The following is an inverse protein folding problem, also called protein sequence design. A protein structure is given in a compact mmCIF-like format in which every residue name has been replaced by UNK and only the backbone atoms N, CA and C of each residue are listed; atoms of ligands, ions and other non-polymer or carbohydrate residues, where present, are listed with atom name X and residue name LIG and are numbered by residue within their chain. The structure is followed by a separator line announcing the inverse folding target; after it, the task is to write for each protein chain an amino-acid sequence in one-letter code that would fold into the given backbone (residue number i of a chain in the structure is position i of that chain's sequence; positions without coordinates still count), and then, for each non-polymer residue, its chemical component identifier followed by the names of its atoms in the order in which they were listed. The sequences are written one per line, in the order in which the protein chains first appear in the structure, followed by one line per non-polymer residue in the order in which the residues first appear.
data_IF_435566178743
#
_entry.id   IF_435566178743
#
_cell.length_a   1.000
_cell.length_b   1.000
_cell.length_c   1.000
_cell.angle_alpha   90.00
_cell.angle_beta   90.00
_cell.angle_gamma   90.00
#
_symmetry.space_group_name_H-M   'P 1'
#
loop_
_entity.id
_entity.type
_entity.pdbx_description
1 polymer ?
#
# COMPACT_ATOMS: atom_id res chain seq x y z
N UNK A 1 -18.95 31.70 -31.45
CA UNK A 1 -20.16 31.07 -30.51
C UNK A 1 -20.32 29.70 -30.31
N UNK A 2 -19.79 28.95 -31.27
CA UNK A 2 -19.68 27.57 -31.06
C UNK A 2 -18.40 26.87 -30.12
N UNK A 3 -17.32 28.44 -30.04
CA UNK A 3 -16.26 27.71 -29.99
C UNK A 3 -16.01 27.65 -28.21
N UNK A 4 -17.09 28.65 -27.38
CA UNK A 4 -17.04 28.41 -26.13
C UNK A 4 -17.80 27.06 -25.02
N UNK A 5 -18.71 26.99 -26.04
CA UNK A 5 -18.94 25.39 -25.51
C UNK A 5 -18.26 24.24 -25.46
N UNK A 6 -17.73 24.48 -26.76
CA UNK A 6 -16.49 23.36 -26.34
C UNK A 6 -15.27 23.01 -25.29
N UNK A 7 -14.73 24.66 -25.00
CA UNK A 7 -14.12 24.81 -24.24
C UNK A 7 -14.90 24.48 -22.63
N UNK A 8 -15.96 24.44 -21.64
CA UNK A 8 -16.84 24.28 -21.10
C UNK A 8 -16.63 22.76 -21.05
N UNK A 9 -16.57 21.79 -21.81
CA UNK A 9 -16.74 20.58 -21.75
C UNK A 9 -15.40 19.61 -22.23
N UNK A 10 -13.82 20.68 -21.98
CA UNK A 10 -12.92 19.99 -21.53
C UNK A 10 -12.57 20.12 -20.54
N UNK A 11 -12.93 20.69 -19.35
CA UNK A 11 -12.86 21.59 -17.89
C UNK A 11 -13.35 20.05 -16.92
N UNK A 12 -14.83 19.51 -17.48
CA UNK A 12 -15.14 18.46 -16.84
C UNK A 12 -14.44 16.88 -16.60
N UNK A 13 -14.18 16.92 -18.17
CA UNK A 13 -12.94 15.65 -17.56
C UNK A 13 -12.03 15.70 -16.65
N UNK A 14 -10.73 16.69 -16.85
CA UNK A 14 -9.93 16.93 -15.69
C UNK A 14 -10.12 16.96 -14.19
N UNK A 15 -11.23 17.38 -13.95
CA UNK A 15 -11.91 17.13 -12.71
C UNK A 15 -12.61 15.87 -12.26
N UNK A 16 -12.78 14.54 -13.38
CA UNK A 16 -12.82 13.74 -13.44
C UNK A 16 -11.92 12.92 -12.94
N UNK A 17 -10.98 13.22 -13.48
CA UNK A 17 -9.45 12.49 -13.85
C UNK A 17 -8.99 12.48 -11.85
N UNK A 18 -9.22 13.71 -11.52
CA UNK A 18 -8.45 14.51 -10.44
C UNK A 18 -9.29 13.40 -8.95
N UNK A 19 -10.70 12.74 -8.92
CA UNK A 19 -11.19 12.34 -8.13
C UNK A 19 -10.93 10.92 -8.70
N UNK A 20 -10.65 10.11 -9.80
CA UNK A 20 -10.39 9.00 -10.14
C UNK A 20 -9.10 8.55 -9.39
N UNK A 21 -8.03 9.36 -9.34
CA UNK A 21 -7.01 8.91 -8.85
C UNK A 21 -6.95 8.28 -7.24
N UNK A 22 -7.86 9.18 -6.67
CA UNK A 22 -7.51 9.50 -5.54
C UNK A 22 -8.61 7.56 -4.86
N UNK A 23 -9.63 6.99 -5.78
CA UNK A 23 -10.38 6.05 -5.60
C UNK A 23 -8.92 5.21 -6.24
N UNK A 24 -8.44 5.05 -6.82
CA UNK A 24 -7.04 4.22 -7.43
C UNK A 24 -6.18 4.29 -6.52
N UNK A 25 -6.05 4.79 -6.05
CA UNK A 25 -5.02 4.83 -4.78
C UNK A 25 -5.10 4.03 -3.39
N UNK A 26 -6.35 4.46 -3.16
CA UNK A 26 -7.10 3.38 -2.33
C UNK A 26 -7.38 2.03 -2.21
N UNK A 27 -7.84 1.85 -3.34
CA UNK A 27 -7.69 0.41 -3.95
C UNK A 27 -6.69 -0.15 -3.28
N UNK A 28 -5.26 0.59 -4.57
CA UNK A 28 -4.06 0.10 -5.05
C UNK A 28 -3.78 -0.71 -3.29
N UNK A 29 -3.69 0.45 -2.38
CA UNK A 29 -2.90 0.60 -1.17
C UNK A 29 -3.80 -1.01 -0.20
N UNK A 30 -5.13 -1.12 -0.48
CA UNK A 30 -6.08 -2.06 0.07
C UNK A 30 -5.46 -3.72 -0.43
N UNK A 31 -5.29 -3.54 -2.06
CA UNK A 31 -4.94 -5.31 -2.23
C UNK A 31 -3.69 -5.16 -1.92
N UNK A 32 -2.55 -4.07 -2.23
CA UNK A 32 -1.49 -4.10 -1.80
C UNK A 32 -1.19 -4.99 0.04
N UNK A 33 -2.29 -4.39 0.93
CA UNK A 33 -2.54 -4.54 2.14
C UNK A 33 -2.42 -5.99 2.26
N UNK A 34 -3.44 -6.86 2.07
CA UNK A 34 -4.01 -8.14 1.57
C UNK A 34 -2.99 -8.81 1.06
N UNK A 35 -2.04 -8.40 0.21
CA UNK A 35 -0.73 -9.14 -0.30
C UNK A 35 0.45 -9.44 1.38
N UNK A 36 0.71 -8.05 1.32
CA UNK A 36 1.88 -7.81 2.72
C UNK A 36 1.22 -8.44 3.82
N UNK A 37 0.22 -8.48 3.89
CA UNK A 37 -0.70 -9.27 4.92
C UNK A 37 0.20 -10.81 4.95
N UNK A 38 -0.86 -11.42 3.69
CA UNK A 38 -0.12 -12.77 3.29
C UNK A 38 1.02 -12.94 3.79
N UNK A 39 2.03 -12.56 2.76
CA UNK A 39 3.56 -12.27 2.62
C UNK A 39 4.45 -12.54 4.46
N UNK A 40 3.46 -11.28 4.97
CA UNK A 40 4.38 -11.46 6.36
C UNK A 40 3.57 -13.01 7.02
N UNK A 41 2.29 -13.17 7.12
CA UNK A 41 1.76 -14.78 7.80
C UNK A 41 2.97 -15.96 7.68
N UNK A 42 3.44 -15.76 6.23
CA UNK A 42 4.33 -16.82 5.59
C UNK A 42 5.28 -16.92 5.88
N UNK A 43 6.27 -15.60 5.97
CA UNK A 43 7.43 -15.74 6.98
C UNK A 43 7.45 -15.81 8.47
N UNK A 44 6.50 -14.93 8.86
CA UNK A 44 6.61 -14.93 10.93
C UNK A 44 5.52 -15.86 11.05
N UNK A 45 5.75 -17.01 10.87
CA UNK A 45 3.89 -18.01 11.01
C UNK A 45 3.89 -17.72 13.14
N UNK A 46 2.69 -17.08 13.57
CA UNK A 46 2.12 -17.23 14.61
C UNK A 46 2.74 -15.94 15.12
N UNK A 47 3.05 -15.24 14.21
CA UNK A 47 2.66 -13.90 14.45
C UNK A 47 1.78 -12.56 14.08
N UNK A 48 1.43 -11.93 14.69
CA UNK A 48 0.02 -10.81 14.28
C UNK A 48 0.65 -10.09 13.15
N UNK A 49 0.39 -10.45 12.02
CA UNK A 49 0.59 -9.49 10.96
C UNK A 49 0.48 -8.15 10.33
N UNK A 50 -1.01 -8.15 11.44
CA UNK A 50 -1.45 -6.63 10.78
C UNK A 50 -0.59 -5.10 11.06
N UNK A 51 0.10 -5.62 12.45
CA UNK A 51 1.14 -4.40 13.01
C UNK A 51 2.25 -4.23 11.80
N UNK A 52 2.57 -5.22 11.18
CA UNK A 52 4.08 -5.52 10.55
C UNK A 52 3.43 -4.84 8.92
N UNK A 53 2.04 -5.12 8.79
CA UNK A 53 1.98 -4.63 7.81
C UNK A 53 1.51 -3.40 7.34
N UNK A 54 0.87 -2.50 8.47
CA UNK A 54 0.60 -1.23 8.61
C UNK A 54 2.46 -0.33 8.77
N UNK A 55 3.10 -0.95 9.17
CA UNK A 55 4.94 -0.60 8.49
C UNK A 55 4.95 -0.46 7.46
N UNK A 56 4.68 -1.62 6.82
CA UNK A 56 5.35 -1.91 5.47
C UNK A 56 4.56 -0.84 4.44
N UNK A 57 3.24 -1.25 4.47
CA UNK A 57 2.34 0.19 3.88
C UNK A 57 2.58 1.79 4.08
N UNK A 58 2.80 1.70 5.37
CA UNK A 58 3.62 3.54 5.52
C UNK A 58 5.07 3.64 4.98
N UNK A 59 5.90 2.78 4.78
CA UNK A 59 6.83 2.82 4.45
C UNK A 59 7.00 2.64 3.01
N UNK A 60 6.37 2.43 2.21
CA UNK A 60 6.20 2.06 0.87
C UNK A 60 5.89 2.92 0.03
N UNK A 61 6.48 3.75 -1.31
CA UNK A 61 6.39 5.07 -2.18
C UNK A 61 5.19 3.91 -2.40
N UNK A 62 5.01 5.50 -3.25
CA UNK A 62 3.34 4.96 -4.31
C UNK A 62 3.50 4.17 -5.09
N UNK A 63 5.08 4.25 -5.76
CA UNK A 63 5.31 3.09 -6.91
C UNK A 63 5.50 1.89 -6.47
N UNK A 64 5.88 1.69 -5.63
CA UNK A 64 5.58 0.35 -4.38
C UNK A 64 4.68 0.00 -4.05
N UNK A 65 3.73 0.38 -3.99
CA UNK A 65 2.25 -0.02 -3.60
C UNK A 65 1.55 -0.22 -5.16
N UNK A 66 1.67 0.38 -6.05
CA UNK A 66 0.91 -0.23 -7.12
C UNK A 66 2.24 -1.32 -7.89
N UNK A 67 3.30 -1.49 -7.64
CA UNK A 67 3.90 -2.59 -8.08
C UNK A 67 3.73 -4.00 -7.25
N UNK A 68 3.01 -3.88 -5.92
CA UNK A 68 2.86 -4.83 -4.91
C UNK A 68 1.00 -5.49 -5.60
N UNK A 69 0.22 -4.11 -5.87
CA UNK A 69 -1.27 -4.42 -6.18
C UNK A 69 -1.32 -4.96 -7.85
N UNK A 70 -0.27 -4.52 -9.05
CA UNK A 70 -0.55 -5.36 -9.97
C UNK A 70 0.65 -6.27 -10.12
N UNK A 71 1.29 -6.74 -9.48
CA UNK A 71 1.72 -8.07 -9.03
C UNK A 71 1.09 -9.13 -9.02
N UNK A 72 -0.40 -8.78 -7.96
CA UNK A 72 -1.22 -9.16 -8.03
C UNK A 72 -2.94 -9.66 -9.17
N UNK A 73 -2.78 -8.42 -9.66
CA UNK A 73 -3.15 -8.72 -10.69
C UNK A 73 -2.56 -9.36 -12.25
N UNK A 74 -1.45 -8.69 -12.23
CA UNK A 74 -0.99 -9.47 -13.54
C UNK A 74 -0.19 -11.02 -13.17
N UNK A 75 -0.58 -11.68 -11.87
CA UNK A 75 0.39 -12.75 -11.19
C UNK A 75 1.74 -12.67 -11.24
N UNK A 76 2.53 -11.23 -11.11
CA UNK A 76 3.22 -11.47 -10.70
C UNK A 76 4.06 -11.40 -9.67
N UNK A 77 3.67 -12.24 -9.05
CA UNK A 77 3.85 -11.94 -7.64
C UNK A 77 5.06 -12.16 -7.04
N UNK A 78 6.07 -12.62 -7.52
CA UNK A 78 7.58 -12.26 -7.35
C UNK A 78 8.35 -11.04 -8.06
N UNK A 79 7.55 -10.26 -8.55
CA UNK A 79 8.34 -8.40 -7.89
C UNK A 79 7.26 -8.21 -6.91
N UNK A 80 6.52 -8.64 -6.47
CA UNK A 80 5.19 -8.08 -5.69
C UNK A 80 6.08 -8.54 -4.24
N UNK A 81 6.39 -9.78 -4.11
CA UNK A 81 7.12 -10.38 -2.62
C UNK A 81 8.74 -9.65 -2.48
N UNK A 82 9.45 -9.55 -4.02
CA UNK A 82 10.86 -8.59 -4.22
C UNK A 82 10.54 -7.49 -3.40
N UNK A 83 9.71 -6.59 -3.50
CA UNK A 83 8.92 -5.47 -3.22
C UNK A 83 8.92 -5.21 -1.75
N UNK A 84 7.70 -6.06 -1.29
CA UNK A 84 8.09 -6.50 0.38
C UNK A 84 9.51 -6.60 0.94
N UNK A 85 10.50 -7.26 0.60
CA UNK A 85 11.17 -7.56 1.09
C UNK A 85 12.32 -6.68 1.08
N UNK A 86 12.16 -5.64 0.27
CA UNK A 86 13.09 -4.58 0.17
C UNK A 86 12.71 -3.27 1.21
N UNK A 87 11.31 -3.67 1.37
CA UNK A 87 10.61 -2.63 2.18
C UNK A 87 10.73 -2.76 3.76
N UNK A 88 10.81 -4.02 3.81
CA UNK A 88 10.87 -4.65 5.21
C UNK A 88 12.26 -4.77 5.93
N UNK A 89 13.39 -4.58 4.89
CA UNK A 89 14.46 -4.13 5.36
C UNK A 89 15.21 -2.75 5.78
N UNK A 90 14.00 -1.36 5.26
CA UNK A 90 13.90 -0.54 5.57
C UNK A 90 14.75 -0.09 6.97
N UNK A 91 15.53 0.80 7.71
CA UNK A 91 15.68 1.34 9.27
C UNK A 91 13.97 1.65 9.16
N UNK A 92 13.76 2.59 8.67
CA UNK A 92 12.11 2.93 9.06
C UNK A 92 10.74 2.11 9.47
N UNK A 93 11.02 1.31 8.31
CA UNK A 93 10.32 -0.06 8.84
C UNK A 93 10.68 -1.12 9.63
N UNK A 94 11.68 -1.02 10.06
CA UNK A 94 12.00 -1.99 10.73
C UNK A 94 12.07 -0.98 12.29
N UNK A 95 12.09 0.19 12.37
CA UNK A 95 11.78 0.82 13.87
C UNK A 95 10.38 1.06 13.98
N UNK A 96 9.45 1.18 12.79
CA UNK A 96 8.06 1.32 13.14
C UNK A 96 7.81 -0.23 13.97
N UNK A 97 8.13 -1.43 13.24
CA UNK A 97 7.60 -2.84 13.28
C UNK A 97 8.08 -2.56 15.23
N UNK A 98 9.44 -2.66 15.41
CA UNK A 98 9.49 -2.49 16.41
C UNK A 98 9.00 -1.83 17.29
N UNK A 99 8.71 -0.81 17.50
CA UNK A 99 7.74 -0.06 18.04
C UNK A 99 6.63 -0.26 18.10
N UNK A 100 6.04 -0.69 17.32
CA UNK A 100 4.53 -1.52 17.72
C UNK A 100 4.44 -2.57 18.12
N UNK A 101 5.27 -3.54 17.96
CA UNK A 101 5.57 -4.90 18.90
C UNK A 101 5.68 -4.48 20.02
N UNK A 102 6.45 -3.23 21.09
CA UNK A 102 6.71 -3.55 22.10
C UNK A 102 5.70 -2.48 22.88
N UNK A 103 5.00 -1.58 22.15
CA UNK A 103 3.90 -0.98 22.54
C UNK A 103 2.82 -2.30 22.70
N UNK A 104 2.23 -3.39 21.70
CA UNK A 104 1.68 -4.42 21.82
C UNK A 104 2.44 -5.19 23.11
N UNK A 105 3.24 -5.35 23.45
CA UNK A 105 4.20 -6.26 24.64
C UNK A 105 3.55 -5.70 25.90
N UNK A 106 3.54 -3.83 26.11
CA UNK A 106 3.12 -3.28 27.26
C UNK A 106 1.91 -3.15 27.29
N UNK A 107 1.20 -3.13 26.51
CA UNK A 107 -0.42 -3.11 26.51
C UNK A 107 -0.66 -4.91 27.14
N UNK A 108 -0.08 -6.04 26.61
CA UNK A 108 -0.65 -6.97 26.83
C UNK A 108 0.20 -6.98 28.79
N UNK A 109 0.82 -6.64 29.48
CA UNK A 109 1.43 -6.61 30.16
C UNK A 109 0.51 -5.73 31.78
N UNK A 110 -0.36 -4.52 30.91
CA UNK A 110 -1.16 -3.93 32.07
C UNK A 110 -2.39 -4.84 31.97
#
# INVERSE_FOLDING_TARGET
MKTSAVILGLALPLTACVGFQDVADQLARQQARTFVNAEVEQRFPGVDATPITNCVIDNASAQEIVTIAGGIALGNTEAASNTVSTILQRPATLQCTAGNYLDGLFRGLS
#
